data_IF_973920257173
#
_entry.id   IF_973920257173
#
_cell.length_a   1.000
_cell.length_b   1.000
_cell.length_c   1.000
_cell.angle_alpha   90.00
_cell.angle_beta   90.00
_cell.angle_gamma   90.00
#
_symmetry.space_group_name_H-M   'P 1'
#
loop_
_entity.id
_entity.type
_entity.pdbx_description
1 polymer ?
#
# COMPACT_ATOMS: atom_id res chain seq x y z
N UNK A 1 -10.11 -15.78 51.09
CA UNK A 1 -9.84 -16.27 49.85
C UNK A 1 -9.18 -16.01 49.28
N UNK A 2 -8.27 -16.81 48.54
CA UNK A 2 -7.29 -16.22 47.97
C UNK A 2 -7.61 -16.97 46.66
N UNK A 3 -7.84 -16.24 44.81
CA UNK A 3 -8.18 -16.93 44.10
C UNK A 3 -7.57 -15.93 43.07
N UNK A 4 -6.70 -16.63 41.94
CA UNK A 4 -5.61 -16.24 40.86
C UNK A 4 -4.47 -16.87 40.20
N UNK A 5 -4.03 -18.04 40.52
CA UNK A 5 -2.27 -18.00 40.29
C UNK A 5 -2.93 -18.48 38.66
N UNK A 6 -3.84 -19.55 38.00
CA UNK A 6 -3.82 -19.96 36.90
C UNK A 6 -3.45 -19.03 35.45
N UNK A 7 -4.30 -17.92 35.64
CA UNK A 7 -3.61 -16.92 34.59
C UNK A 7 -2.63 -16.54 34.10
N UNK A 8 -1.50 -16.43 35.44
CA UNK A 8 -0.24 -16.07 35.48
C UNK A 8 0.62 -17.62 34.60
N UNK A 9 0.21 -19.02 35.15
CA UNK A 9 1.37 -19.36 34.76
C UNK A 9 0.97 -19.97 33.36
N UNK A 10 -0.63 -19.76 32.60
CA UNK A 10 -0.52 -19.71 30.90
C UNK A 10 0.38 -18.54 30.27
N UNK A 11 0.20 -17.38 30.98
CA UNK A 11 1.00 -16.46 30.06
C UNK A 11 2.17 -16.85 30.10
N UNK A 12 2.93 -17.37 31.16
CA UNK A 12 4.11 -17.56 31.06
C UNK A 12 4.88 -18.71 30.43
N UNK A 13 4.37 -20.19 30.89
CA UNK A 13 4.03 -20.83 29.22
C UNK A 13 3.86 -20.82 27.99
N UNK A 14 3.08 -19.64 27.18
CA UNK A 14 3.14 -19.24 26.23
C UNK A 14 4.40 -18.44 25.77
N UNK A 15 4.90 -17.47 26.76
CA UNK A 15 6.09 -16.99 26.31
C UNK A 15 7.48 -17.90 26.50
N UNK A 16 7.33 -18.67 27.19
CA UNK A 16 8.85 -19.64 27.42
C UNK A 16 8.40 -20.68 26.10
N UNK A 17 7.56 -20.98 25.53
CA UNK A 17 7.19 -21.72 24.16
C UNK A 17 7.37 -20.55 22.96
N UNK A 18 7.32 -19.14 23.30
CA UNK A 18 7.30 -18.38 21.82
C UNK A 18 9.13 -17.89 21.91
N UNK A 19 10.11 -17.87 23.08
CA UNK A 19 11.28 -17.90 23.04
C UNK A 19 12.04 -17.88 22.10
N UNK A 20 12.11 -19.34 21.69
CA UNK A 20 13.18 -20.09 21.04
C UNK A 20 12.44 -19.81 19.60
N UNK A 21 11.33 -19.88 19.31
CA UNK A 21 10.30 -19.62 17.82
C UNK A 21 10.88 -18.10 17.55
N UNK A 22 10.77 -17.02 18.30
CA UNK A 22 11.25 -15.62 17.79
C UNK A 22 12.69 -15.27 18.20
N UNK A 23 13.73 -16.13 18.81
CA UNK A 23 14.78 -16.43 18.28
C UNK A 23 15.07 -16.82 17.23
N UNK A 24 14.99 -18.10 16.82
CA UNK A 24 14.71 -18.84 15.42
C UNK A 24 14.44 -17.56 14.20
N UNK A 25 13.25 -17.02 14.33
CA UNK A 25 12.51 -16.06 13.22
C UNK A 25 14.27 -15.08 13.26
N UNK A 26 14.60 -14.21 14.26
CA UNK A 26 15.56 -13.35 14.15
C UNK A 26 17.13 -13.57 13.24
N UNK A 27 17.26 -14.47 13.62
CA UNK A 27 18.69 -15.34 13.08
C UNK A 27 18.18 -15.63 11.34
N UNK A 28 17.19 -16.12 11.35
CA UNK A 28 17.26 -16.04 9.83
C UNK A 28 16.62 -14.51 9.09
N UNK A 29 15.75 -13.93 10.08
CA UNK A 29 16.04 -12.40 9.33
C UNK A 29 17.37 -11.86 9.19
N UNK A 30 18.08 -11.79 10.31
CA UNK A 30 19.60 -11.62 10.09
C UNK A 30 20.47 -11.89 8.92
N UNK A 31 20.18 -13.41 8.45
CA UNK A 31 20.68 -13.71 7.46
C UNK A 31 19.92 -13.15 6.33
N UNK A 32 18.66 -13.53 5.97
CA UNK A 32 18.79 -13.28 5.03
C UNK A 32 19.02 -11.37 4.44
N UNK A 33 18.53 -10.52 5.62
CA UNK A 33 19.44 -9.08 5.42
C UNK A 33 20.11 -9.04 5.13
N UNK A 34 21.41 -9.75 5.74
CA UNK A 34 22.71 -9.08 5.52
C UNK A 34 23.04 -7.88 6.18
N UNK A 35 23.86 -6.90 5.26
CA UNK A 35 23.85 -5.52 5.62
C UNK A 35 23.01 -4.56 5.28
N UNK A 36 22.11 -5.19 4.56
CA UNK A 36 21.13 -4.16 3.51
C UNK A 36 19.77 -4.03 4.72
N UNK A 37 19.67 -2.72 4.66
CA UNK A 37 18.38 -2.30 6.04
C UNK A 37 17.39 -2.78 5.39
N UNK A 38 17.16 -4.11 5.66
CA UNK A 38 15.53 -4.40 5.25
C UNK A 38 14.63 -4.29 6.36
N UNK A 39 13.66 -4.06 6.63
CA UNK A 39 12.83 -3.68 7.23
C UNK A 39 12.07 -5.25 7.46
N UNK A 40 12.39 -5.92 7.95
CA UNK A 40 11.80 -7.29 7.42
C UNK A 40 10.20 -7.65 8.45
N UNK A 41 10.31 -6.69 10.07
CA UNK A 41 9.39 -6.55 11.18
C UNK A 41 8.51 -5.68 10.59
N UNK A 42 8.77 -4.85 9.85
CA UNK A 42 7.46 -3.73 9.81
C UNK A 42 7.06 -4.77 8.11
N UNK A 43 7.39 -5.36 7.54
CA UNK A 43 6.69 -5.78 6.07
C UNK A 43 6.04 -6.60 6.23
N UNK A 44 6.43 -7.31 8.00
CA UNK A 44 4.81 -8.70 8.61
C UNK A 44 4.24 -7.97 8.99
N UNK A 45 4.36 -6.57 9.83
CA UNK A 45 3.00 -5.90 10.23
C UNK A 45 2.12 -5.08 8.97
N UNK A 46 2.87 -4.55 8.07
CA UNK A 46 2.07 -4.82 6.38
C UNK A 46 1.45 -5.70 6.05
N UNK A 47 2.07 -6.79 6.07
CA UNK A 47 1.75 -8.10 5.54
C UNK A 47 0.57 -8.34 6.36
N UNK A 48 0.42 -8.77 7.56
CA UNK A 48 -0.34 -9.26 8.52
C UNK A 48 -1.79 -7.77 8.59
N UNK A 49 -1.52 -6.89 8.44
CA UNK A 49 -2.49 -5.71 8.07
C UNK A 49 -3.27 -5.96 6.90
N UNK A 50 -2.69 -6.06 6.00
CA UNK A 50 -3.13 -6.34 4.75
C UNK A 50 -4.16 -7.47 4.85
N UNK A 51 -3.56 -8.64 5.00
CA UNK A 51 -4.51 -10.02 5.02
C UNK A 51 -5.99 -9.70 6.27
N UNK A 52 -5.72 -8.96 6.92
CA UNK A 52 -6.91 -8.59 7.85
C UNK A 52 -8.01 -8.07 7.17
N UNK A 53 -7.05 -6.95 6.61
CA UNK A 53 -8.44 -6.13 5.60
C UNK A 53 -9.18 -7.06 4.62
N UNK A 54 -8.43 -7.74 3.90
CA UNK A 54 -9.20 -8.65 3.11
C UNK A 54 -10.02 -9.70 3.46
N UNK A 55 -9.17 -10.28 4.60
CA UNK A 55 -10.08 -11.12 5.36
C UNK A 55 -11.47 -10.67 6.02
N UNK A 56 -11.31 -9.26 6.88
CA UNK A 56 -12.61 -8.19 7.17
C UNK A 56 -13.41 -8.40 6.12
N UNK A 57 -13.32 -7.68 4.83
CA UNK A 57 -13.58 -7.62 3.58
C UNK A 57 -14.54 -8.73 3.30
N UNK A 58 -13.49 -10.08 2.92
CA UNK A 58 -14.35 -11.13 2.92
C UNK A 58 -15.69 -11.64 3.83
N UNK A 59 -15.43 -11.67 5.31
CA UNK A 59 -16.39 -12.11 5.78
C UNK A 59 -17.36 -10.95 6.04
N UNK A 60 -17.30 -9.59 5.97
CA UNK A 60 -18.33 -8.53 5.43
C UNK A 60 -19.36 -8.85 4.15
N UNK A 61 -18.50 -8.91 3.43
CA UNK A 61 -19.34 -9.25 1.78
C UNK A 61 -20.14 -10.72 2.03
N UNK A 62 -19.71 -11.71 3.13
CA UNK A 62 -20.31 -12.69 3.40
C UNK A 62 -21.86 -12.79 4.07
N UNK A 63 -21.56 -11.92 5.18
CA UNK A 63 -22.40 -11.28 6.16
C UNK A 63 -23.28 -10.57 5.93
N UNK A 64 -23.14 -9.96 4.57
CA UNK A 64 -24.33 -8.54 4.05
C UNK A 64 -24.70 -9.40 3.02
N UNK A 65 -24.64 -10.76 2.15
CA UNK A 65 -25.27 -11.55 1.33
C UNK A 65 -24.47 -10.60 0.04
N UNK A 66 -23.45 -9.85 -0.16
CA UNK A 66 -22.97 -9.38 -1.16
C UNK A 66 -22.71 -10.54 -2.23
N UNK A 67 -23.55 -10.49 -3.30
CA UNK A 67 -22.78 -11.41 -4.86
C UNK A 67 -21.44 -11.09 -5.36
N UNK A 68 -20.28 -11.76 -5.10
CA UNK A 68 -19.30 -11.17 -6.52
C UNK A 68 -19.56 -11.57 -7.30
N UNK A 69 -19.13 -10.58 -8.31
CA UNK A 69 -18.97 -10.46 -9.35
C UNK A 69 -18.48 -11.75 -10.32
N UNK A 70 -19.01 -12.77 -11.08
CA UNK A 70 -19.17 -13.40 -11.96
C UNK A 70 -17.67 -13.57 -13.08
N UNK A 71 -17.71 -12.17 -13.51
CA UNK A 71 -16.67 -11.66 -14.16
C UNK A 71 -16.84 -10.42 -14.36
N UNK A 72 -14.96 -9.87 -14.67
CA UNK A 72 -14.94 -8.17 -15.02
C UNK A 72 -15.44 -7.50 -15.60
N UNK A 73 -16.24 -6.43 -16.03
CA UNK A 73 -16.56 -5.72 -16.79
C UNK A 73 -15.54 -5.40 -17.84
N UNK A 74 -15.25 -5.29 -18.88
CA UNK A 74 -14.30 -4.44 -19.28
C UNK A 74 -14.09 -3.03 -19.09
N UNK A 75 -14.97 -2.26 -18.80
CA UNK A 75 -14.94 -0.50 -18.75
C UNK A 75 -14.11 -0.53 -17.56
N UNK A 76 -14.99 -1.65 -15.96
CA UNK A 76 -14.62 -1.50 -14.91
C UNK A 76 -12.70 -1.81 -14.79
N UNK A 77 -12.33 -2.84 -15.31
CA UNK A 77 -11.16 -3.19 -15.65
C UNK A 77 -10.04 -2.18 -15.76
N UNK A 78 -10.67 -1.65 -17.28
CA UNK A 78 -9.80 -0.53 -17.77
C UNK A 78 -9.40 0.91 -16.61
N UNK A 79 -10.97 1.24 -16.21
CA UNK A 79 -11.18 2.74 -15.05
C UNK A 79 -10.20 2.04 -13.99
N UNK A 80 -10.61 0.83 -13.24
CA UNK A 80 -9.83 0.17 -11.97
C UNK A 80 -8.38 0.32 -12.26
N UNK A 81 -7.72 -0.10 -13.54
CA UNK A 81 -6.42 -0.21 -13.91
C UNK A 81 -5.20 0.93 -14.18
N UNK A 82 -6.37 2.23 -14.68
CA UNK A 82 -5.38 3.49 -14.95
C UNK A 82 -6.02 4.02 -13.98
N UNK A 83 -7.13 4.39 -13.09
CA UNK A 83 -7.51 4.77 -11.87
C UNK A 83 -6.32 3.79 -10.69
N UNK A 84 -6.13 3.28 -10.65
CA UNK A 84 -5.19 2.60 -9.74
C UNK A 84 -3.73 2.73 -10.07
N UNK A 85 -3.13 3.21 -11.22
CA UNK A 85 -1.89 3.55 -11.67
C UNK A 85 -1.92 4.94 -11.26
N UNK A 86 -2.70 5.80 -11.54
CA UNK A 86 -2.94 7.21 -11.75
C UNK A 86 -2.84 7.86 -9.74
N UNK A 87 -3.88 7.35 -9.45
CA UNK A 87 -3.92 7.17 -7.67
C UNK A 87 -2.50 6.75 -6.95
N UNK A 88 -2.09 5.86 -6.97
CA UNK A 88 -0.85 5.14 -6.50
C UNK A 88 -0.01 5.87 -6.47
N UNK A 89 0.41 6.41 -7.92
CA UNK A 89 1.25 7.35 -8.56
C UNK A 89 1.70 9.19 -7.91
N UNK A 90 0.24 9.67 -7.93
CA UNK A 90 -0.22 11.03 -7.14
C UNK A 90 0.14 10.71 -5.99
N UNK A 91 -0.05 9.58 -5.39
CA UNK A 91 0.24 9.57 -3.83
C UNK A 91 1.61 9.54 -3.15
N UNK A 92 2.16 8.64 -4.22
CA UNK A 92 3.58 8.48 -3.88
C UNK A 92 5.07 9.31 -4.67
N UNK A 93 4.25 10.33 -5.33
CA UNK A 93 5.47 11.08 -6.44
C UNK A 93 5.09 12.40 -6.41
N UNK A 94 3.57 12.77 -6.50
CA UNK A 94 3.29 14.09 -6.33
C UNK A 94 3.60 15.40 -5.48
N UNK A 95 4.19 16.67 -5.61
CA UNK A 95 4.75 17.38 -4.76
C UNK A 95 3.71 17.97 -3.88
N UNK A 96 2.63 17.80 -4.49
CA UNK A 96 1.18 18.40 -3.24
C UNK A 96 0.87 17.15 -2.26
N UNK A 97 1.20 15.77 -2.55
CA UNK A 97 1.05 14.96 -1.58
C UNK A 97 2.10 14.66 -0.65
N UNK A 98 3.68 14.87 -0.86
CA UNK A 98 4.29 15.39 -0.39
C UNK A 98 4.25 15.26 1.32
N UNK A 99 3.53 15.97 1.65
CA UNK A 99 2.80 16.63 3.44
C UNK A 99 2.54 14.81 3.85
N UNK A 100 2.15 13.93 2.80
CA UNK A 100 1.66 12.60 3.44
C UNK A 100 3.26 11.62 3.58
N UNK A 101 4.16 11.98 2.85
CA UNK A 101 5.20 11.14 2.85
C UNK A 101 6.24 11.64 4.02
N UNK A 102 6.31 13.22 3.88
CA UNK A 102 7.10 13.70 4.67
C UNK A 102 7.16 13.07 6.29
N UNK A 103 6.68 12.73 7.10
CA UNK A 103 7.14 12.22 8.26
C UNK A 103 8.19 10.60 8.04
N UNK A 104 7.74 10.53 6.79
CA UNK A 104 8.58 8.98 6.53
C UNK A 104 9.50 8.70 5.32
N UNK A 105 9.98 10.09 5.08
CA UNK A 105 11.06 10.29 4.10
C UNK A 105 11.75 11.47 4.18
N UNK A 106 12.85 11.33 3.42
CA UNK A 106 13.60 12.82 3.17
C UNK A 106 13.41 13.62 1.28
N UNK A 107 13.19 14.74 1.01
CA UNK A 107 13.28 15.13 0.04
C UNK A 107 14.78 14.90 -0.75
N UNK A 108 14.52 14.44 -2.25
CA UNK A 108 15.79 14.01 -2.56
C UNK A 108 15.88 14.34 -3.92
N UNK A 109 14.92 15.56 -4.47
CA UNK A 109 14.65 16.10 -5.69
C UNK A 109 13.48 15.85 -6.89
N UNK A 110 13.93 16.39 -7.74
CA UNK A 110 12.34 16.15 -8.55
C UNK A 110 12.79 15.15 -9.27
N UNK A 111 11.47 14.21 -9.34
CA UNK A 111 11.32 13.34 -10.33
C UNK A 111 11.13 13.31 -11.90
N UNK A 112 9.82 14.26 -12.16
CA UNK A 112 9.00 14.27 -13.55
C UNK A 112 8.00 15.65 -13.31
N UNK A 113 7.50 15.58 -13.82
CA UNK A 113 6.10 17.07 -14.06
C UNK A 113 5.54 16.87 -13.07
N UNK A 114 6.03 17.66 -11.99
CA UNK A 114 4.90 17.88 -10.75
C UNK A 114 5.11 16.92 -9.48
N UNK A 115 6.39 15.45 -10.10
CA UNK A 115 6.36 14.80 -9.14
C UNK A 115 7.94 15.21 -8.17
N UNK A 116 8.17 14.61 -6.85
CA UNK A 116 9.24 14.67 -6.65
C UNK A 116 10.06 13.15 -6.32
N UNK A 117 11.30 12.65 -5.91
CA UNK A 117 12.24 11.78 -5.39
C UNK A 117 12.07 12.28 -4.06
N UNK A 118 11.88 11.13 -3.31
CA UNK A 118 12.75 11.17 -1.71
C UNK A 118 12.84 9.80 -1.36
N UNK A 119 13.52 10.23 -0.12
CA UNK A 119 14.53 8.83 0.36
C UNK A 119 13.64 8.06 1.55
N UNK A 120 13.81 7.05 1.74
CA UNK A 120 13.21 6.81 3.43
C UNK A 120 14.06 6.59 4.10
N UNK A 121 13.29 6.82 5.56
CA UNK A 121 13.33 7.01 6.76
C UNK A 121 13.54 5.51 7.77
N UNK A 122 15.11 5.62 7.66
CA UNK A 122 15.64 4.32 8.42
C UNK A 122 15.36 3.74 9.62
N UNK A 123 15.09 4.80 10.97
CA UNK A 123 14.97 5.42 12.09
C UNK A 123 14.33 4.06 12.65
N UNK A 124 13.27 3.66 12.17
CA UNK A 124 12.40 2.68 12.60
C UNK A 124 11.75 1.58 11.40
N UNK A 125 11.82 0.10 12.27
CA UNK A 125 10.91 -0.24 11.47
C UNK A 125 10.15 -0.41 10.62
N UNK A 126 8.75 0.32 11.26
CA UNK A 126 7.77 0.38 11.04
C UNK A 126 7.85 1.71 9.67
N UNK A 127 8.25 2.40 10.33
CA UNK A 127 8.64 3.99 9.99
C UNK A 127 9.68 3.68 8.43
N UNK A 128 10.06 2.58 8.52
CA UNK A 128 11.21 2.64 7.21
C UNK A 128 9.98 1.88 6.38
N UNK A 129 9.05 0.72 6.62
CA UNK A 129 8.48 -0.07 5.75
C UNK A 129 6.91 0.87 5.56
N UNK A 130 6.35 1.67 6.01
CA UNK A 130 6.08 2.92 5.62
C UNK A 130 6.13 3.82 4.33
N UNK A 131 7.69 4.07 4.57
CA UNK A 131 8.23 4.68 3.64
C UNK A 131 8.00 4.52 2.24
N UNK A 132 9.00 3.06 2.43
CA UNK A 132 8.59 2.02 1.14
C UNK A 132 7.72 1.91 0.50
N UNK A 133 6.29 1.71 1.48
CA UNK A 133 5.38 1.59 0.74
C UNK A 133 4.75 3.06 0.07
N UNK A 134 5.01 3.93 1.17
CA UNK A 134 4.45 5.22 0.46
C UNK A 134 5.25 6.30 -0.48
N UNK A 135 6.33 5.16 -0.82
CA UNK A 135 7.41 5.87 -2.19
C UNK A 135 7.55 5.06 -2.91
N UNK A 136 6.96 4.07 -3.27
CA UNK A 136 6.64 2.85 -4.02
C UNK A 136 5.42 2.70 -4.81
N UNK A 137 5.03 3.28 -6.19
CA UNK A 137 4.16 3.37 -6.68
C UNK A 137 3.61 1.54 -6.92
N UNK A 138 3.89 0.98 -7.07
CA UNK A 138 3.75 -0.63 -7.49
C UNK A 138 3.62 -0.97 -5.94
N UNK A 139 4.24 -0.91 -4.69
CA UNK A 139 3.91 -1.37 -3.43
C UNK A 139 2.13 -0.57 -3.08
N UNK A 140 2.32 0.90 -3.20
CA UNK A 140 0.38 1.50 -3.32
C UNK A 140 -0.10 0.94 -4.27
N UNK A 141 0.17 -0.02 -5.39
CA UNK A 141 -0.87 -0.13 -6.16
C UNK A 141 -1.81 -0.94 -5.97
N UNK A 142 -0.96 -2.54 -5.08
CA UNK A 142 -1.81 -3.56 -4.42
C UNK A 142 -2.66 -3.02 -3.68
N UNK A 143 -2.60 -1.94 -2.63
CA UNK A 143 -3.65 -1.63 -1.69
C UNK A 143 -4.44 -0.92 -2.57
N UNK A 144 -4.15 0.19 -3.39
CA UNK A 144 -5.04 0.94 -3.78
C UNK A 144 -6.41 -0.11 -5.25
N UNK A 145 -5.67 -0.98 -5.77
CA UNK A 145 -7.05 -2.12 -6.59
C UNK A 145 -7.43 -2.83 -5.85
N UNK A 146 -7.14 -3.09 -4.43
CA UNK A 146 -7.57 -3.60 -3.25
C UNK A 146 -8.64 -3.16 -2.86
N UNK A 147 -8.50 -1.95 -2.46
CA UNK A 147 -9.70 -0.99 -2.25
C UNK A 147 -10.45 -0.63 -3.15
N UNK A 148 -10.07 -0.40 -4.29
CA UNK A 148 -11.23 -0.37 -5.41
C UNK A 148 -12.14 -1.03 -5.69
N UNK A 149 -11.77 -2.76 -5.49
CA UNK A 149 -12.32 -4.03 -5.47
C UNK A 149 -13.01 -4.17 -4.43
N UNK A 150 -12.81 -3.87 -3.37
CA UNK A 150 -13.57 -3.99 -2.01
C UNK A 150 -14.59 -3.22 -1.97
N UNK A 151 -14.23 -1.81 -2.65
CA UNK A 151 -15.04 -1.18 -3.22
C UNK A 151 -16.57 -1.08 -4.04
N UNK A 152 -15.79 -1.61 -4.94
CA UNK A 152 -16.78 -1.91 -5.91
C UNK A 152 -17.91 -2.89 -5.50
N UNK A 153 -17.66 -3.76 -4.31
CA UNK A 153 -18.52 -4.99 -3.74
C UNK A 153 -19.70 -4.47 -3.30
N UNK A 154 -19.17 -3.09 -2.00
CA UNK A 154 -19.69 -2.59 -1.25
C UNK A 154 -20.51 -1.34 -1.76
N UNK A 155 -19.63 -0.35 -1.99
CA UNK A 155 -19.97 0.87 -2.74
C UNK A 155 -19.91 1.77 -4.00
N UNK A 156 -20.28 0.34 -5.47
CA UNK A 156 -19.92 0.46 -6.72
C UNK A 156 -20.15 1.82 -7.23
N UNK A 157 -20.88 2.80 -6.93
CA UNK A 157 -21.24 4.59 -7.62
C UNK A 157 -20.09 5.26 -7.08
N UNK A 158 -19.70 4.95 -6.02
CA UNK A 158 -19.01 6.07 -5.34
C UNK A 158 -17.30 5.73 -5.86
N UNK A 159 -17.19 3.97 -5.80
CA UNK A 159 -15.83 3.72 -6.43
C UNK A 159 -15.69 4.13 -7.96
N UNK A 160 -16.65 3.67 -8.57
CA UNK A 160 -16.44 3.79 -9.96
C UNK A 160 -16.16 5.36 -10.86
N UNK A 161 -16.50 5.81 -9.32
CA UNK A 161 -16.88 7.90 -9.73
C UNK A 161 -15.04 8.29 -9.17
N UNK A 162 -14.05 7.52 -8.18
CA UNK A 162 -13.23 8.17 -7.98
C UNK A 162 -12.13 7.31 -8.96
N UNK A 163 -12.34 5.89 -9.23
CA UNK A 163 -11.54 5.75 -10.19
C UNK A 163 -11.45 5.81 -11.22
N UNK A 164 -12.63 6.59 -12.02
CA UNK A 164 -13.07 7.10 -13.05
C UNK A 164 -12.69 8.38 -13.13
N UNK A 165 -12.37 9.31 -11.91
CA UNK A 165 -11.68 10.49 -11.54
C UNK A 165 -10.07 10.66 -11.89
N UNK A 166 -9.60 9.11 -11.27
CA UNK A 166 -8.11 9.19 -11.59
C UNK A 166 -7.88 8.48 -12.89
N UNK A 167 -8.55 7.87 -13.73
CA UNK A 167 -8.37 7.33 -15.10
C UNK A 167 -8.42 8.86 -15.86
N UNK A 168 -9.19 9.43 -15.32
CA UNK A 168 -8.87 11.24 -16.67
C UNK A 168 -8.23 11.90 -16.37
N UNK A 169 -8.00 12.14 -15.03
CA UNK A 169 -6.39 12.36 -14.90
C UNK A 169 -4.60 12.13 -15.83
N UNK A 170 -5.55 10.58 -15.50
CA UNK A 170 -4.39 9.90 -16.22
C UNK A 170 -4.25 10.19 -17.80
N UNK A 171 -5.66 9.88 -18.48
CA UNK A 171 -5.78 10.56 -19.84
C UNK A 171 -5.36 12.21 -19.80
N UNK A 172 -5.65 12.73 -19.22
CA UNK A 172 -5.24 14.40 -19.19
C UNK A 172 -3.68 15.02 -19.14
N UNK A 173 -3.18 13.93 -18.31
CA UNK A 173 -1.41 14.18 -17.91
C UNK A 173 -0.82 13.12 -19.54
N UNK A 174 -1.20 12.28 -19.83
CA UNK A 174 -1.14 11.70 -21.10
C UNK A 174 -1.02 12.57 -22.26
N UNK A 175 -2.04 13.39 -22.65
CA UNK A 175 -2.20 14.34 -23.35
C UNK A 175 -1.36 15.67 -23.39
N UNK A 176 -1.18 15.85 -21.87
CA UNK A 176 -0.14 17.57 -21.87
C UNK A 176 1.48 16.66 -22.16
N UNK A 177 1.70 15.23 -22.35
CA UNK A 177 2.79 14.84 -22.62
C UNK A 177 3.03 14.66 -23.93
N UNK A 178 2.27 14.08 -24.43
CA UNK A 178 2.00 14.41 -25.93
C UNK A 178 1.77 15.97 -26.47
N UNK A 179 1.44 16.93 -25.95
CA UNK A 179 1.58 17.67 -26.74
C UNK A 179 2.80 18.70 -26.40
N UNK A 180 3.38 18.38 -25.27
CA UNK A 180 4.87 18.72 -25.36
C UNK A 180 6.04 18.20 -25.75
N UNK A 181 5.51 16.92 -26.51
CA UNK A 181 6.13 16.45 -27.54
C UNK A 181 6.06 17.05 -29.20
N UNK A 182 4.77 17.47 -29.44
CA UNK A 182 4.12 17.69 -30.66
C UNK A 182 5.27 19.41 -30.73
N UNK A 183 5.07 19.92 -29.87
CA UNK A 183 5.36 21.81 -29.36
C UNK A 183 7.31 21.41 -30.01
N UNK A 184 7.68 20.09 -28.76
CA UNK A 184 9.42 20.09 -29.42
C UNK A 184 9.48 19.59 -31.08
N UNK A 185 8.65 19.16 -31.48
CA UNK A 185 9.01 18.27 -33.24
C UNK A 185 8.84 19.74 -34.29
N UNK A 186 7.82 20.76 -33.79
CA UNK A 186 7.55 21.76 -34.69
C UNK A 186 8.36 22.63 -34.17
N UNK A 187 9.25 22.91 -33.45
CA UNK A 187 10.63 23.91 -33.24
C UNK A 187 12.02 23.14 -34.29
N UNK A 188 12.22 22.21 -34.12
CA UNK A 188 13.06 21.68 -34.39
C UNK A 188 13.07 21.09 -36.04
#
# INVERSE_FOLDING_TARGET
>A
MPGKPAARDSLEEFTDGAAPVVGGARREADSYRGDNPRPLGGYLAVLAVYCVVVAVAAVAALLTGRTLPTRWRIQDLVTVTLGTHKLSRTLTKDAVTSPLRAPFTHYAGTGGPAEVMEEVREESQLRHSLGELLTCPFCLDMWVATGFAIGLIFLPRFTRLIAGVFTALAGADFLQLAYAIAQRSAEG
#
